data_IF_583118671882
#
_entry.id   IF_583118671882
#
_cell.length_a   1.000
_cell.length_b   1.000
_cell.length_c   1.000
_cell.angle_alpha   90.00
_cell.angle_beta   90.00
_cell.angle_gamma   90.00
#
_symmetry.space_group_name_H-M   'P 1'
#
loop_
_entity.id
_entity.type
_entity.pdbx_description
1 polymer ?
#
# COMPACT_ATOMS: atom_id res chain seq x y z
N UNK A 1 20.07 -20.46 -15.93
CA UNK A 1 20.88 -20.00 -16.56
C UNK A 1 20.61 -18.43 -16.37
N UNK A 2 20.98 -17.50 -16.07
CA UNK A 2 20.52 -16.33 -15.42
C UNK A 2 22.08 -15.71 -16.54
N UNK A 3 22.31 -14.66 -17.51
CA UNK A 3 23.18 -14.53 -17.82
C UNK A 3 22.85 -13.22 -17.47
N UNK A 4 23.18 -12.40 -15.90
CA UNK A 4 23.63 -11.43 -16.36
C UNK A 4 24.69 -10.63 -16.81
N UNK A 5 23.89 -9.84 -17.97
CA UNK A 5 24.73 -8.75 -18.67
C UNK A 5 25.55 -7.93 -17.95
N UNK A 6 26.63 -7.79 -18.17
CA UNK A 6 27.70 -7.24 -17.54
C UNK A 6 28.67 -6.18 -18.60
N UNK A 7 27.87 -4.83 -18.67
CA UNK A 7 28.80 -3.73 -19.39
C UNK A 7 30.45 -3.67 -18.46
N UNK A 8 31.59 -3.64 -19.49
CA UNK A 8 32.89 -3.91 -19.20
C UNK A 8 33.05 -2.56 -19.35
N UNK A 9 34.19 -1.70 -18.86
CA UNK A 9 34.41 -0.37 -19.14
C UNK A 9 35.22 -0.28 -20.65
N UNK A 10 35.62 -1.14 -20.99
CA UNK A 10 36.53 -0.93 -22.29
C UNK A 10 34.89 -1.13 -23.43
N UNK A 11 34.09 -1.44 -23.18
CA UNK A 11 32.75 -1.33 -24.12
C UNK A 11 31.72 -0.29 -23.61
N UNK A 12 31.92 0.41 -22.32
CA UNK A 12 31.55 1.82 -21.80
C UNK A 12 31.76 2.86 -22.60
N UNK A 13 33.39 2.87 -22.76
CA UNK A 13 34.08 3.54 -22.97
C UNK A 13 34.28 3.65 -24.46
N UNK A 14 33.46 3.13 -25.49
CA UNK A 14 33.32 2.64 -26.94
C UNK A 14 32.23 3.47 -26.87
N UNK A 15 30.94 3.88 -26.34
CA UNK A 15 29.57 4.79 -26.33
C UNK A 15 29.90 6.00 -26.61
N UNK A 16 29.58 6.35 -28.30
CA UNK A 16 29.80 7.94 -28.65
C UNK A 16 28.43 9.00 -27.82
N UNK A 17 29.30 10.06 -26.95
CA UNK A 17 28.70 10.38 -26.60
C UNK A 17 28.49 12.31 -27.28
N UNK A 18 27.26 12.84 -27.42
CA UNK A 18 27.28 14.02 -27.37
C UNK A 18 28.21 15.21 -26.87
N UNK A 19 29.09 15.84 -26.93
CA UNK A 19 29.35 16.80 -25.85
C UNK A 19 29.85 18.35 -26.76
N UNK A 20 28.38 19.32 -26.28
CA UNK A 20 28.15 20.41 -27.00
C UNK A 20 28.97 21.87 -26.09
N UNK A 21 29.39 22.68 -26.81
CA UNK A 21 29.81 23.89 -26.13
C UNK A 21 29.68 23.98 -24.66
N UNK A 22 30.59 24.49 -23.83
CA UNK A 22 30.00 24.98 -22.34
C UNK A 22 28.60 25.53 -22.37
N UNK A 23 28.55 26.87 -22.64
CA UNK A 23 27.57 27.75 -22.94
C UNK A 23 26.63 26.67 -23.02
N UNK A 24 26.08 25.93 -23.83
CA UNK A 24 25.39 25.02 -24.61
C UNK A 24 24.60 23.53 -23.37
N UNK A 25 25.97 23.49 -22.88
CA UNK A 25 26.01 22.80 -21.35
C UNK A 25 25.23 23.33 -20.49
N UNK A 26 25.30 24.55 -20.15
CA UNK A 26 24.59 24.96 -18.79
C UNK A 26 23.20 25.59 -19.19
N UNK A 27 23.16 25.66 -20.42
CA UNK A 27 21.55 26.06 -21.17
C UNK A 27 20.58 24.81 -21.14
N UNK A 28 21.72 23.62 -21.41
CA UNK A 28 20.57 22.25 -20.98
C UNK A 28 20.60 21.46 -19.85
N UNK A 29 21.10 22.44 -18.84
CA UNK A 29 21.29 21.81 -17.16
C UNK A 29 20.25 22.88 -16.73
N UNK A 30 20.11 24.32 -16.98
CA UNK A 30 19.36 24.75 -16.74
C UNK A 30 17.61 24.60 -17.06
N UNK A 31 17.88 24.61 -17.69
CA UNK A 31 16.12 24.00 -18.90
C UNK A 31 16.01 22.82 -17.86
N UNK A 32 16.47 21.42 -18.26
CA UNK A 32 16.28 20.82 -17.76
C UNK A 32 16.28 20.74 -15.67
N UNK A 33 16.77 21.44 -14.94
CA UNK A 33 16.42 22.19 -13.83
C UNK A 33 14.83 22.83 -13.70
N UNK A 34 14.52 23.45 -14.57
CA UNK A 34 13.22 24.07 -14.51
C UNK A 34 12.14 23.24 -14.61
N UNK A 35 12.46 22.02 -15.85
CA UNK A 35 11.66 21.24 -16.08
C UNK A 35 11.42 19.83 -15.15
N UNK A 36 12.69 20.02 -14.16
CA UNK A 36 12.42 19.00 -13.20
C UNK A 36 11.64 19.52 -12.03
N UNK A 37 11.68 20.50 -11.92
CA UNK A 37 10.80 21.54 -10.83
C UNK A 37 9.66 21.39 -10.99
N UNK A 38 8.66 21.81 -12.45
CA UNK A 38 7.38 21.50 -13.00
C UNK A 38 7.06 20.12 -12.88
N UNK A 39 7.17 18.99 -13.15
CA UNK A 39 7.29 17.77 -13.01
C UNK A 39 7.43 17.18 -11.10
N UNK A 40 8.11 17.89 -11.14
CA UNK A 40 8.47 17.16 -9.53
C UNK A 40 7.44 18.08 -8.25
N UNK A 41 6.67 19.10 -8.98
CA UNK A 41 5.41 19.77 -8.37
C UNK A 41 4.20 19.47 -8.33
N UNK A 42 3.75 18.84 -10.08
CA UNK A 42 2.89 17.94 -10.96
C UNK A 42 2.75 16.85 -9.60
N UNK A 43 4.02 15.75 -9.54
CA UNK A 43 3.67 14.58 -9.10
C UNK A 43 3.14 14.68 -7.65
N UNK A 44 3.57 15.57 -6.82
CA UNK A 44 3.59 16.17 -5.57
C UNK A 44 2.39 16.62 -5.78
N UNK A 45 1.43 17.23 -6.61
CA UNK A 45 0.01 17.50 -6.41
C UNK A 45 -0.58 16.15 -6.34
N UNK A 46 -0.16 15.35 -7.54
CA UNK A 46 -0.40 13.90 -7.80
C UNK A 46 -0.61 13.12 -6.23
N UNK A 47 0.28 12.79 -5.75
CA UNK A 47 0.58 12.22 -4.79
C UNK A 47 -0.54 12.83 -3.43
N UNK A 48 -1.08 13.89 -3.62
CA UNK A 48 -1.69 14.39 -2.20
C UNK A 48 -2.76 14.43 -2.29
N UNK A 49 -3.56 14.20 -3.83
CA UNK A 49 -4.74 14.15 -4.37
C UNK A 49 -5.13 12.69 -4.17
N UNK A 50 -3.90 11.52 -4.78
CA UNK A 50 -4.57 10.27 -3.88
C UNK A 50 -4.40 10.11 -2.62
N UNK A 51 -3.79 10.56 -1.27
CA UNK A 51 -3.78 11.18 -0.17
C UNK A 51 -4.81 11.34 0.54
N UNK A 52 -5.84 12.38 -0.18
CA UNK A 52 -6.89 12.62 -0.09
C UNK A 52 -8.25 11.54 -0.15
N UNK A 53 -7.99 11.23 -1.65
CA UNK A 53 -8.64 10.26 -2.38
C UNK A 53 -9.13 8.55 -1.05
N UNK A 54 -8.03 8.31 -0.37
CA UNK A 54 -7.89 7.65 0.26
C UNK A 54 -8.59 8.15 1.20
N UNK A 55 -8.34 8.61 2.36
CA UNK A 55 -8.52 9.15 3.23
C UNK A 55 -9.97 9.46 3.12
N UNK A 56 -10.44 9.92 2.54
CA UNK A 56 -11.83 9.84 1.72
C UNK A 56 -12.56 8.39 1.90
N UNK A 57 -11.99 7.54 1.15
CA UNK A 57 -12.25 6.14 0.93
C UNK A 57 -12.13 5.07 2.26
N UNK A 58 -11.06 5.80 3.11
CA UNK A 58 -11.49 5.06 4.47
C UNK A 58 -12.06 5.48 5.54
N UNK A 59 -12.53 6.97 5.34
CA UNK A 59 -13.43 7.47 6.47
C UNK A 59 -15.14 6.92 5.88
N UNK A 60 -15.43 6.69 4.43
CA UNK A 60 -16.63 5.80 4.00
C UNK A 60 -16.86 4.35 4.75
N UNK A 61 -15.37 3.85 4.70
CA UNK A 61 -15.45 2.39 5.31
C UNK A 61 -15.39 3.04 6.80
N UNK A 62 -14.96 2.73 7.25
CA UNK A 62 -15.04 3.31 8.64
C UNK A 62 -16.47 3.63 9.57
N UNK A 63 -16.73 4.78 9.02
CA UNK A 63 -18.47 5.15 8.92
C UNK A 63 -19.64 3.94 8.77
N UNK A 64 -19.54 3.07 7.77
CA UNK A 64 -20.13 2.02 7.43
C UNK A 64 -19.94 0.78 8.19
N UNK A 65 -18.88 0.55 8.55
CA UNK A 65 -18.27 -0.48 9.61
C UNK A 65 -18.35 -0.38 11.26
N UNK A 66 -18.79 0.90 11.60
CA UNK A 66 -19.17 1.11 12.90
C UNK A 66 -20.28 1.95 13.47
N UNK A 67 -20.49 2.15 12.65
CA UNK A 67 -22.08 2.97 12.40
C UNK A 67 -23.43 2.30 11.67
N UNK A 68 -22.99 1.63 10.87
CA UNK A 68 -23.81 1.30 9.68
C UNK A 68 -24.25 2.08 8.57
N UNK A 69 -25.76 1.94 7.83
CA UNK A 69 -26.08 2.68 6.81
C UNK A 69 -27.49 3.32 7.36
N UNK A 70 -27.57 3.36 8.18
CA UNK A 70 -28.73 4.21 8.57
C UNK A 70 -28.87 5.02 9.94
N UNK A 71 -28.39 6.45 9.73
CA UNK A 71 -28.49 7.40 10.70
C UNK A 71 -29.47 7.76 11.62
N UNK A 72 -30.76 6.63 11.11
CA UNK A 72 -32.12 7.32 11.84
C UNK A 72 -31.69 6.05 13.02
N UNK A 73 -31.06 5.18 13.10
CA UNK A 73 -31.21 3.97 14.32
C UNK A 73 -30.27 4.64 15.14
N UNK A 74 -31.54 4.10 16.26
CA UNK A 74 -30.78 4.34 18.03
C UNK A 74 -29.29 4.15 18.49
N UNK A 75 -28.51 4.51 18.96
CA UNK A 75 -27.09 4.27 19.19
C UNK A 75 -27.27 3.87 20.73
N UNK A 76 -26.27 3.33 21.12
CA UNK A 76 -25.79 2.98 22.05
C UNK A 76 -24.36 2.88 22.68
N UNK A 77 -23.64 3.38 23.74
CA UNK A 77 -22.28 3.43 24.22
C UNK A 77 -21.80 1.97 24.39
N UNK A 78 -20.80 1.74 23.47
CA UNK A 78 -20.09 0.56 23.01
C UNK A 78 -19.22 0.14 24.23
N UNK A 79 -18.94 0.79 25.52
CA UNK A 79 -18.03 0.51 26.21
C UNK A 79 -16.92 0.38 26.38
N UNK A 80 -16.27 0.21 24.45
CA UNK A 80 -15.63 0.50 23.92
C UNK A 80 -14.93 2.15 23.55
N UNK A 81 -13.83 2.49 24.25
CA UNK A 81 -13.35 4.38 24.00
C UNK A 81 -13.56 4.19 22.45
N UNK A 82 -12.37 3.54 21.69
CA UNK A 82 -11.68 3.65 20.15
C UNK A 82 -13.11 3.52 19.89
N UNK A 83 -14.21 2.83 19.96
CA UNK A 83 -15.48 2.74 18.81
C UNK A 83 -16.72 3.72 19.35
N UNK A 84 -16.53 4.52 20.18
CA UNK A 84 -17.50 4.91 21.33
C UNK A 84 -19.02 4.75 21.06
N UNK A 85 -19.82 5.39 20.27
CA UNK A 85 -21.29 4.86 19.90
C UNK A 85 -21.53 3.83 18.67
N UNK A 86 -22.46 2.89 19.06
CA UNK A 86 -22.55 1.76 17.66
C UNK A 86 -24.25 1.68 17.48
N UNK A 87 -24.47 1.16 16.78
CA UNK A 87 -26.15 0.92 16.61
C UNK A 87 -26.57 -0.24 17.87
N UNK A 88 -28.22 0.24 18.17
CA UNK A 88 -28.34 -0.46 19.84
C UNK A 88 -28.62 -2.18 19.62
N UNK A 89 -28.97 -2.46 18.32
CA UNK A 89 -28.96 -3.54 17.84
C UNK A 89 -27.94 -4.60 17.54
N UNK A 90 -26.45 -3.72 17.11
CA UNK A 90 -25.75 -4.76 17.14
C UNK A 90 -24.63 -4.74 18.17
N UNK A 91 -24.03 -6.38 17.94
CA UNK A 91 -23.03 -6.57 19.12
C UNK A 91 -21.88 -6.50 19.26
N UNK A 92 -21.41 -6.61 20.15
CA UNK A 92 -19.93 -6.28 20.37
C UNK A 92 -19.38 -7.88 20.71
N UNK A 93 -18.39 -8.23 19.49
CA UNK A 93 -17.80 -9.75 20.01
C UNK A 93 -16.21 -9.17 20.42
N UNK A 94 -15.09 -10.16 20.92
CA UNK A 94 -13.60 -10.01 20.67
C UNK A 94 -13.44 -10.92 19.38
N UNK A 95 -12.38 -10.67 18.68
CA UNK A 95 -12.22 -11.07 17.44
C UNK A 95 -11.87 -12.54 17.21
N UNK A 96 -11.15 -13.01 18.38
CA UNK A 96 -11.02 -14.62 18.68
C UNK A 96 -12.08 -15.84 19.10
N UNK A 97 -13.39 -15.00 18.84
CA UNK A 97 -14.48 -15.53 18.49
C UNK A 97 -15.15 -15.50 17.86
N UNK A 98 -14.46 -14.46 16.60
CA UNK A 98 -15.11 -14.28 15.01
C UNK A 98 -14.52 -14.88 14.32
N UNK A 99 -13.08 -15.15 14.80
CA UNK A 99 -12.18 -16.00 13.43
C UNK A 99 -10.91 -16.26 14.40
N UNK A 100 -10.34 -17.67 13.88
CA UNK A 100 -9.53 -18.27 14.14
C UNK A 100 -7.88 -17.83 13.75
N UNK A 101 -7.36 -17.89 14.30
CA UNK A 101 -5.45 -17.66 13.99
C UNK A 101 -5.12 -18.83 13.86
N UNK A 102 -5.02 -19.35 12.66
CA UNK A 102 -4.41 -20.81 12.06
C UNK A 102 -3.00 -20.73 12.01
N UNK A 103 -2.43 -21.63 12.52
CA UNK A 103 -1.21 -21.28 12.51
C UNK A 103 -0.63 -22.98 11.36
N UNK A 104 -0.60 -23.32 10.27
CA UNK A 104 -0.09 -24.07 9.56
C UNK A 104 1.06 -23.99 8.72
N UNK A 105 2.10 -24.26 9.89
CA UNK A 105 3.05 -24.14 9.13
C UNK A 105 3.63 -25.29 8.18
N UNK A 106 4.92 -24.83 7.31
CA UNK A 106 5.17 -25.55 5.95
C UNK A 106 6.60 -25.07 5.71
N UNK A 107 7.24 -25.91 5.09
CA UNK A 107 8.66 -25.43 4.22
C UNK A 107 8.70 -25.93 2.97
N UNK A 108 7.22 -25.84 2.42
CA UNK A 108 7.16 -26.27 1.07
C UNK A 108 6.12 -25.44 0.67
N UNK A 109 5.74 -24.99 -0.51
CA UNK A 109 4.81 -25.06 -1.26
C UNK A 109 4.08 -25.81 -2.33
N UNK A 110 3.10 -26.03 -2.74
CA UNK A 110 2.54 -26.53 -3.31
C UNK A 110 2.45 -25.73 -5.29
N UNK A 111 2.33 -26.45 -6.49
CA UNK A 111 2.39 -25.77 -7.77
C UNK A 111 1.17 -24.90 -7.78
N UNK A 112 0.30 -25.33 -7.28
CA UNK A 112 -1.56 -24.84 -7.09
C UNK A 112 -1.34 -23.54 -6.20
N UNK A 113 -0.67 -23.07 -5.45
CA UNK A 113 -0.74 -22.25 -4.07
C UNK A 113 0.24 -21.04 -4.72
N UNK A 114 -0.35 -20.33 -4.07
CA UNK A 114 0.42 -18.75 -4.38
C UNK A 114 1.24 -18.45 -3.14
N UNK A 115 2.10 -17.28 -3.26
CA UNK A 115 3.02 -16.91 -2.08
C UNK A 115 2.84 -15.20 -1.98
N UNK A 116 2.58 -15.08 -0.69
CA UNK A 116 2.44 -13.98 -0.36
C UNK A 116 3.23 -13.50 1.10
N UNK A 117 4.49 -12.61 0.36
CA UNK A 117 5.17 -11.55 1.77
C UNK A 117 4.38 -9.93 1.80
N UNK A 118 4.74 -9.61 3.06
CA UNK A 118 3.96 -8.12 3.28
C UNK A 118 4.61 -7.47 2.07
N UNK A 119 5.46 -7.38 1.23
CA UNK A 119 5.54 -6.30 0.27
C UNK A 119 4.77 -6.37 -0.71
N UNK A 120 3.92 -8.05 -0.75
CA UNK A 120 3.01 -8.09 -1.64
C UNK A 120 1.93 -7.53 -1.31
N UNK A 121 1.55 -6.70 -0.25
CA UNK A 121 0.01 -6.53 -0.20
C UNK A 121 0.34 -4.82 0.03
N UNK A 122 -0.87 -4.10 -0.57
CA UNK A 122 -0.37 -2.47 -0.44
C UNK A 122 -1.28 -1.99 0.82
N UNK A 123 -0.65 -1.53 1.23
CA UNK A 123 -0.91 -0.79 2.50
C UNK A 123 -2.51 0.18 2.02
N UNK A 124 -2.54 0.10 3.12
CA UNK A 124 -4.22 0.68 3.19
C UNK A 124 -5.49 0.17 2.35
N UNK A 125 -5.11 -0.30 1.32
CA UNK A 125 -5.90 -0.99 0.17
C UNK A 125 -6.84 -2.33 0.11
N UNK A 126 -5.84 -3.20 0.59
CA UNK A 126 -6.09 -4.89 0.57
C UNK A 126 -5.90 -5.64 -0.55
N UNK A 127 -5.22 -4.54 -1.65
CA UNK A 127 -4.91 -5.24 -2.67
C UNK A 127 -3.52 -5.67 -2.64
N UNK A 128 -3.40 -7.62 -3.11
CA UNK A 128 -2.71 -8.41 -3.05
C UNK A 128 -1.98 -8.64 -4.73
N UNK A 129 -0.42 -8.55 -4.66
CA UNK A 129 -0.41 -8.87 -5.90
C UNK A 129 0.93 -9.92 -5.56
N UNK A 130 0.49 -11.63 -5.41
CA UNK A 130 1.12 -12.60 -4.92
C UNK A 130 2.18 -12.84 -5.94
N UNK A 131 3.31 -13.83 -5.44
CA UNK A 131 3.89 -14.56 -6.62
C UNK A 131 3.50 -15.84 -6.97
N UNK A 132 3.44 -15.96 -8.18
CA UNK A 132 3.30 -17.62 -8.99
C UNK A 132 4.11 -18.41 -9.02
N UNK A 133 3.97 -19.18 -9.38
CA UNK A 133 5.52 -20.28 -9.56
C UNK A 133 6.26 -20.82 -8.71
N UNK A 134 7.48 -21.23 -8.85
CA UNK A 134 8.41 -21.69 -8.28
C UNK A 134 8.92 -20.76 -6.96
N UNK A 135 8.72 -20.44 -5.95
CA UNK A 135 9.63 -19.33 -5.16
C UNK A 135 10.47 -20.20 -3.83
N UNK A 136 11.50 -19.87 -4.04
CA UNK A 136 12.13 -19.91 -2.30
C UNK A 136 12.48 -19.38 -1.65
N UNK A 137 11.98 -19.60 -0.34
CA UNK A 137 12.29 -19.26 1.09
C UNK A 137 13.31 -20.04 1.92
N UNK A 138 13.46 -18.70 2.58
CA UNK A 138 14.85 -19.00 3.61
C UNK A 138 14.18 -20.07 4.61
N UNK A 139 12.70 -19.48 5.26
CA UNK A 139 12.04 -19.77 6.34
C UNK A 139 10.46 -20.38 6.44
N UNK A 140 10.62 -21.11 7.41
CA UNK A 140 9.03 -21.66 7.79
C UNK A 140 8.18 -20.73 7.69
N UNK A 141 6.75 -21.03 6.14
CA UNK A 141 5.65 -19.92 6.02
C UNK A 141 4.28 -20.78 6.72
N UNK A 142 3.42 -20.36 6.20
CA UNK A 142 2.37 -20.48 7.01
C UNK A 142 1.32 -20.45 5.81
N UNK A 143 0.63 -21.65 5.76
CA UNK A 143 -0.47 -22.48 4.79
C UNK A 143 -1.89 -21.36 5.28
N UNK A 144 -2.40 -20.78 3.81
CA UNK A 144 -3.93 -20.13 3.94
C UNK A 144 -4.63 -20.79 3.45
N UNK A 145 -5.61 -20.70 3.13
CA UNK A 145 -6.96 -21.19 2.12
C UNK A 145 -7.72 -20.08 1.74
N UNK A 146 -8.41 -20.15 0.54
CA UNK A 146 -9.66 -19.32 0.20
C UNK A 146 -10.25 -18.53 0.99
N UNK A 147 -10.48 -17.26 1.53
CA UNK A 147 -11.35 -16.35 1.91
C UNK A 147 -10.70 -16.57 3.79
N UNK A 148 -9.71 -16.98 4.14
CA UNK A 148 -8.76 -16.53 5.15
C UNK A 148 -8.41 -14.85 4.96
N UNK A 149 -8.56 -14.21 6.20
CA UNK A 149 -8.20 -12.83 6.31
C UNK A 149 -6.72 -13.19 7.08
N UNK A 150 -5.84 -12.35 5.70
CA UNK A 150 -4.26 -11.71 6.35
C UNK A 150 -3.99 -10.74 6.61
N UNK A 151 -3.59 -10.87 8.46
CA UNK A 151 -3.43 -9.13 8.74
C UNK A 151 -2.08 -9.26 8.87
N UNK A 152 -1.17 -8.41 8.79
CA UNK A 152 0.39 -7.83 8.74
C UNK A 152 0.29 -7.43 10.22
N UNK A 153 1.23 -8.37 10.78
CA UNK A 153 1.43 -7.94 11.99
C UNK A 153 2.78 -6.69 12.60
N UNK A 154 3.48 -7.26 11.70
CA UNK A 154 4.53 -6.08 11.41
C UNK A 154 4.59 -5.13 11.01
N UNK A 155 4.61 -3.73 12.10
CA UNK A 155 4.34 -2.21 11.42
C UNK A 155 3.21 -1.87 11.26
N UNK A 156 1.83 -2.54 11.80
CA UNK A 156 0.21 -2.54 11.85
C UNK A 156 -0.06 -1.50 11.44
N UNK A 157 0.57 -0.46 11.45
CA UNK A 157 -0.02 0.89 10.69
C UNK A 157 0.33 1.63 9.23
N UNK A 158 0.96 0.27 8.73
CA UNK A 158 0.84 0.47 7.47
C UNK A 158 -0.52 -0.58 6.90
N UNK A 159 -1.33 -1.12 7.69
CA UNK A 159 -2.93 -1.62 7.32
C UNK A 159 -2.40 -2.63 5.98
N UNK A 160 -1.37 -3.49 6.12
CA UNK A 160 -1.35 -4.78 5.27
C UNK A 160 -2.48 -6.01 5.83
N UNK A 161 -3.65 -5.57 5.50
CA UNK A 161 -4.95 -6.16 5.21
C UNK A 161 -5.19 -7.08 4.17
N UNK A 162 -5.17 -8.11 4.03
CA UNK A 162 -5.98 -9.05 2.37
C UNK A 162 -6.81 -10.06 2.80
N UNK A 163 -7.65 -10.26 1.86
CA UNK A 163 -8.27 -11.60 1.99
C UNK A 163 -8.05 -12.51 0.92
N UNK A 164 -7.62 -13.84 1.12
CA UNK A 164 -7.31 -14.86 -0.05
C UNK A 164 -8.29 -14.82 -0.86
N UNK A 165 -7.94 -15.03 -2.04
CA UNK A 165 -8.88 -15.67 -2.95
C UNK A 165 -8.50 -16.89 -3.31
N UNK A 166 -7.49 -17.59 -3.21
CA UNK A 166 -7.23 -19.04 -3.50
C UNK A 166 -5.98 -19.22 -2.01
N UNK A 167 -5.90 -20.52 -2.22
CA UNK A 167 -4.72 -21.27 -1.53
C UNK A 167 -3.60 -20.44 -1.95
N UNK A 168 -2.99 -20.79 -0.67
CA UNK A 168 -1.51 -20.42 -0.57
C UNK A 168 -0.35 -20.40 0.34
N UNK A 169 1.06 -20.05 0.66
CA UNK A 169 1.47 -19.72 1.65
C UNK A 169 1.65 -18.13 1.68
N UNK A 170 2.19 -18.19 3.48
CA UNK A 170 2.39 -16.45 3.11
C UNK A 170 3.59 -16.71 4.73
N UNK A 171 4.23 -15.45 4.62
CA UNK A 171 5.72 -15.12 5.74
C UNK A 171 4.77 -15.13 6.93
N UNK A 172 5.69 -15.78 8.43
CA UNK A 172 4.97 -15.40 9.38
C UNK A 172 4.66 -14.59 10.34
N UNK A 173 5.14 -13.17 9.72
CA UNK A 173 4.74 -12.18 9.78
C UNK A 173 3.11 -12.01 9.09
N UNK A 174 2.46 -12.45 8.92
CA UNK A 174 1.30 -12.29 8.75
C UNK A 174 0.05 -13.29 9.53
N UNK A 175 -0.71 -13.11 10.29
CA UNK A 175 -1.79 -13.55 11.09
C UNK A 175 -2.87 -13.91 10.05
N UNK A 176 -3.34 -15.60 9.75
CA UNK A 176 -3.91 -15.95 9.23
C UNK A 176 -5.38 -16.32 9.78
N UNK A 177 -6.37 -15.30 9.50
CA UNK A 177 -7.53 -15.26 10.25
C UNK A 177 -8.41 -15.94 9.12
N UNK A 178 -8.84 -17.48 9.77
CA UNK A 178 -10.27 -18.63 9.78
C UNK A 178 -11.47 -17.65 10.33
N UNK A 179 -12.42 -16.54 9.40
CA UNK A 179 -13.71 -16.61 9.67
C UNK A 179 -14.50 -17.56 10.34
N UNK A 180 -15.22 -17.39 11.13
CA UNK A 180 -16.59 -18.27 11.61
C UNK A 180 -17.67 -17.75 10.81
N UNK A 181 -18.07 -18.67 9.36
CA UNK A 181 -18.88 -17.98 8.92
C UNK A 181 -20.21 -17.76 9.11
N UNK A 182 -20.57 -18.52 10.07
CA UNK A 182 -22.30 -18.30 10.51
C UNK A 182 -22.17 -16.63 11.81
N UNK A 183 -20.82 -16.49 11.86
CA UNK A 183 -20.98 -15.21 12.56
C UNK A 183 -20.25 -13.74 11.81
N UNK A 184 -19.74 -13.70 11.03
CA UNK A 184 -18.94 -13.13 10.06
C UNK A 184 -18.28 -13.22 8.90
N UNK A 185 -18.65 -12.42 8.25
CA UNK A 185 -18.09 -12.35 6.23
C UNK A 185 -17.26 -12.20 6.34
N UNK A 186 -15.94 -13.24 5.82
CA UNK A 186 -14.57 -12.80 5.41
C UNK A 186 -14.58 -11.30 4.69
N UNK A 187 -15.13 -10.83 4.21
CA UNK A 187 -15.08 -9.86 2.99
C UNK A 187 -15.37 -8.49 4.55
N UNK A 188 -16.43 -8.44 5.13
CA UNK A 188 -16.65 -7.54 6.29
C UNK A 188 -15.52 -7.66 7.41
N UNK A 189 -14.97 -9.30 8.10
CA UNK A 189 -13.55 -9.26 8.51
C UNK A 189 -12.54 -8.32 8.00
N UNK A 190 -12.17 -8.57 6.67
CA UNK A 190 -11.23 -7.70 6.32
C UNK A 190 -11.35 -6.10 6.06
N UNK A 191 -12.95 -5.85 5.68
CA UNK A 191 -12.74 -4.03 6.18
C UNK A 191 -12.47 -3.51 7.49
N UNK A 192 -13.14 -4.54 8.26
CA UNK A 192 -13.54 -3.80 9.77
C UNK A 192 -11.95 -4.70 10.31
N UNK A 193 -10.69 -4.89 10.31
CA UNK A 193 -9.87 -5.22 10.31
C UNK A 193 -8.79 -3.66 9.53
N UNK A 194 -9.37 -3.33 8.44
CA UNK A 194 -8.54 -2.22 7.72
C UNK A 194 -9.47 -0.72 8.20
N UNK A 195 -10.08 -1.40 8.69
CA UNK A 195 -10.79 0.19 9.53
C UNK A 195 -9.91 1.15 10.19
N UNK A 196 -9.66 2.43 10.02
CA UNK A 196 -8.40 3.01 10.90
C UNK A 196 -8.53 3.21 12.13
N UNK A 197 -9.58 3.40 12.96
CA UNK A 197 -10.00 2.88 14.00
C UNK A 197 -9.38 1.68 14.76
N UNK A 198 -9.19 0.50 14.08
CA UNK A 198 -8.86 -1.02 14.50
C UNK A 198 -7.36 -0.66 14.53
N UNK A 199 -6.66 -0.13 13.10
CA UNK A 199 -5.08 0.07 13.30
C UNK A 199 -4.88 0.77 14.17
N UNK A 200 -5.60 2.09 14.08
CA UNK A 200 -4.46 3.05 15.16
C UNK A 200 -4.60 2.31 16.73
N UNK A 201 -5.99 1.43 16.89
CA UNK A 201 -5.69 0.33 18.14
C UNK A 201 -4.86 -0.47 18.09
N UNK A 202 -4.45 -1.41 17.32
CA UNK A 202 -3.70 -1.94 17.37
C UNK A 202 -2.41 -1.61 17.62
N UNK A 203 -2.19 -0.43 16.61
CA UNK A 203 -0.76 0.54 16.56
C UNK A 203 -0.28 0.33 17.83
N UNK A 204 -1.50 1.21 18.28
CA UNK A 204 -0.86 1.53 19.76
C UNK A 204 -0.11 0.79 20.92
N UNK A 205 -0.75 -0.23 20.68
CA UNK A 205 -0.85 -1.78 21.48
C UNK A 205 0.77 -2.41 21.41
N UNK A 206 1.56 -1.59 20.29
CA UNK A 206 2.68 -2.32 19.67
C UNK A 206 3.93 -1.58 20.82
N UNK A 207 4.92 -2.73 20.83
CA UNK A 207 6.42 -2.41 21.39
C UNK A 207 6.97 -2.66 20.51
N UNK A 208 8.16 -1.57 20.55
CA UNK A 208 9.27 -1.17 19.48
C UNK A 208 9.63 -0.07 18.83
N UNK A 209 10.47 0.62 18.94
CA UNK A 209 10.39 2.24 18.26
C UNK A 209 10.84 1.47 16.34
N UNK A 210 11.44 0.96 16.20
CA UNK A 210 12.20 0.69 14.72
C UNK A 210 11.17 -0.34 14.49
N UNK A 211 10.57 -1.25 14.73
CA UNK A 211 10.15 -2.60 14.06
C UNK A 211 8.80 -3.13 14.87
N UNK A 212 7.90 -2.15 15.00
CA UNK A 212 6.82 -2.24 16.09
C UNK A 212 5.89 -3.47 15.52
N UNK A 213 5.70 -4.29 16.19
CA UNK A 213 5.09 -5.87 16.28
C UNK A 213 3.63 -6.43 16.91
N UNK A 214 2.94 -6.04 16.59
CA UNK A 214 1.28 -6.19 16.98
C UNK A 214 1.30 -8.03 17.70
N UNK A 215 0.63 -8.20 18.94
CA UNK A 215 0.92 -9.55 19.26
C UNK A 215 -0.66 -9.89 19.50
N UNK A 216 -0.97 -10.94 19.00
CA UNK A 216 -2.24 -11.94 18.91
C UNK A 216 -2.87 -12.12 19.67
N UNK A 217 -2.35 -12.00 20.92
CA UNK A 217 -2.92 -11.59 22.38
C UNK A 217 -3.71 -10.55 22.62
N UNK A 218 -3.19 -9.42 22.16
CA UNK A 218 -3.79 -8.45 22.14
C UNK A 218 -5.00 -8.45 21.20
N UNK A 219 -4.81 -8.39 19.70
CA UNK A 219 -5.57 -8.00 18.72
C UNK A 219 -6.63 -9.06 18.76
N UNK A 220 -6.51 -10.28 18.75
CA UNK A 220 -7.65 -11.10 19.20
C UNK A 220 -8.55 -10.95 20.50
N UNK A 221 -8.20 -10.22 21.04
CA UNK A 221 -8.88 -9.66 22.32
C UNK A 221 -9.61 -8.39 22.09
N UNK A 222 -9.65 -7.60 20.67
CA UNK A 222 -10.23 -6.33 20.63
C UNK A 222 -11.59 -6.51 20.11
N UNK A 223 -12.48 -5.79 20.57
CA UNK A 223 -14.07 -5.74 20.82
C UNK A 223 -14.62 -5.49 19.65
N UNK A 224 -15.16 -5.89 18.72
CA UNK A 224 -15.29 -5.76 17.15
C UNK A 224 -16.85 -5.53 17.10
N UNK A 225 -17.51 -4.36 16.47
CA UNK A 225 -18.85 -4.25 16.25
C UNK A 225 -19.08 -5.41 15.31
N UNK A 226 -20.47 -5.95 15.71
CA UNK A 226 -21.06 -7.13 14.70
C UNK A 226 -22.52 -7.00 14.08
N UNK A 227 -22.79 -6.47 13.26
CA UNK A 227 -24.56 -6.46 12.69
C UNK A 227 -24.78 -7.94 12.61
N UNK A 228 -26.15 -8.23 11.95
CA UNK A 228 -26.29 -9.27 11.58
C UNK A 228 -26.02 -9.68 10.23
N UNK A 229 -25.69 -10.40 9.51
CA UNK A 229 -24.89 -10.96 7.98
C UNK A 229 -25.75 -10.37 6.78
N UNK A 230 -27.08 -10.34 6.87
CA UNK A 230 -28.27 -9.35 5.60
C UNK A 230 -27.55 -7.90 6.30
N UNK A 231 -27.00 -7.92 7.39
CA UNK A 231 -26.78 -5.94 7.08
C UNK A 231 -25.10 -5.68 6.76
N UNK A 232 -24.54 -7.05 7.00
CA UNK A 232 -22.77 -6.97 7.07
C UNK A 232 -22.59 -6.73 5.12
N UNK A 233 -23.53 -7.64 4.70
CA UNK A 233 -23.56 -7.69 2.97
C UNK A 233 -24.37 -6.53 2.67
N UNK A 234 -25.10 -6.14 3.09
CA UNK A 234 -25.22 -4.57 2.70
C UNK A 234 -24.05 -3.22 2.87
N UNK A 235 -23.37 -3.66 3.70
CA UNK A 235 -22.34 -2.80 4.20
C UNK A 235 -21.65 -2.82 2.66
N UNK A 236 -21.10 -4.37 2.75
CA UNK A 236 -20.39 -4.26 1.83
C UNK A 236 -20.77 -3.56 0.61
N UNK A 237 -21.80 -4.15 -0.19
CA UNK A 237 -22.16 -3.77 -1.15
C UNK A 237 -22.55 -1.97 -1.55
N UNK A 238 -22.75 -1.41 0.20
CA UNK A 238 -22.62 0.03 0.23
C UNK A 238 -20.83 0.49 -0.23
N UNK A 239 -19.95 -0.23 0.98
CA UNK A 239 -19.06 0.35 0.35
C UNK A 239 -18.26 0.14 -0.76
N UNK A 240 -18.56 -1.55 -1.59
CA UNK A 240 -18.20 -1.25 -2.97
C UNK A 240 -18.66 -0.19 -3.57
N UNK A 241 -19.80 0.29 -3.58
CA UNK A 241 -20.51 1.30 -4.67
C UNK A 241 -20.09 2.78 -4.14
N UNK A 242 -20.02 3.15 -3.32
CA UNK A 242 -19.30 4.36 -2.48
C UNK A 242 -18.08 4.33 -3.06
N UNK A 243 -17.13 3.39 -3.00
CA UNK A 243 -15.71 3.57 -3.14
C UNK A 243 -15.56 3.01 -4.66
N UNK A 244 -16.16 2.75 -5.48
CA UNK A 244 -15.94 2.93 -6.86
C UNK A 244 -15.14 3.87 -7.37
N UNK A 245 -15.74 5.02 -7.58
CA UNK A 245 -15.31 6.27 -8.20
C UNK A 245 -14.02 7.03 -7.89
N UNK A 246 -13.96 6.40 -6.26
CA UNK A 246 -12.84 7.20 -5.79
C UNK A 246 -11.76 5.93 -6.24
N UNK A 247 -11.76 4.63 -6.25
CA UNK A 247 -10.97 3.61 -6.82
C UNK A 247 -10.44 4.19 -8.14
N UNK A 248 -11.47 3.84 -8.93
CA UNK A 248 -11.03 4.60 -10.37
C UNK A 248 -10.12 5.86 -10.22
N UNK A 249 -10.48 7.08 -9.69
CA UNK A 249 -9.91 8.18 -9.64
C UNK A 249 -8.34 8.20 -8.97
N UNK A 250 -8.11 6.88 -7.87
CA UNK A 250 -6.83 6.66 -7.21
C UNK A 250 -6.01 6.17 -8.82
N UNK A 251 -6.58 5.26 -9.58
CA UNK A 251 -6.14 4.58 -10.43
C UNK A 251 -5.26 5.04 -11.52
N UNK A 252 -6.56 6.18 -11.97
CA UNK A 252 -5.64 6.89 -13.07
C UNK A 252 -4.89 7.98 -12.65
N UNK A 253 -4.79 8.47 -11.15
CA UNK A 253 -4.40 9.17 -11.12
C UNK A 253 -2.56 8.88 -10.98
N UNK A 254 -2.28 7.53 -10.35
CA UNK A 254 -1.45 6.63 -10.48
C UNK A 254 -0.63 6.29 -11.48
N UNK A 255 -1.44 6.24 -12.79
CA UNK A 255 -0.99 6.12 -14.58
C UNK A 255 -0.59 7.02 -14.62
N UNK A 256 -0.94 8.83 -14.34
CA UNK A 256 -0.29 10.09 -14.98
C UNK A 256 0.66 10.15 -14.06
N UNK A 257 0.92 9.81 -13.00
CA UNK A 257 2.64 9.72 -12.49
C UNK A 257 3.41 9.40 -13.00
N UNK A 258 2.84 7.55 -13.20
CA UNK A 258 3.60 7.56 -14.37
C UNK A 258 4.18 7.56 -15.74
N UNK A 259 3.21 7.85 -16.26
CA UNK A 259 3.43 8.79 -17.60
C UNK A 259 4.30 9.60 -17.87
N UNK A 260 3.87 10.58 -16.74
CA UNK A 260 4.65 11.83 -16.54
C UNK A 260 6.12 11.45 -16.30
N UNK A 261 7.02 10.20 -15.48
CA UNK A 261 7.88 9.99 -15.21
C UNK A 261 8.48 9.06 -16.74
N UNK A 262 7.50 8.52 -17.23
CA UNK A 262 8.18 8.36 -18.47
C UNK A 262 8.64 9.55 -19.70
N UNK A 263 8.04 10.69 -19.43
CA UNK A 263 7.94 11.70 -20.30
C UNK A 263 9.32 12.19 -19.80
N UNK A 264 9.33 12.35 -18.66
CA UNK A 264 10.63 13.11 -17.91
C UNK A 264 11.87 12.52 -18.59
N UNK A 265 12.00 11.30 -18.67
CA UNK A 265 13.49 9.98 -19.10
C UNK A 265 13.43 10.59 -20.54
N UNK A 266 12.16 10.64 -20.73
CA UNK A 266 12.59 10.75 -22.23
C UNK A 266 13.12 12.16 -22.67
N UNK A 267 12.17 13.15 -22.01
CA UNK A 267 12.76 14.50 -21.97
C UNK A 267 14.16 14.15 -22.13
N UNK A 268 14.88 14.55 -21.09
CA UNK A 268 16.11 13.56 -20.58
C UNK A 268 16.91 13.68 -21.97
N UNK A 269 16.98 12.46 -22.52
CA UNK A 269 16.96 12.04 -23.30
C UNK A 269 17.40 12.86 -24.70
N UNK A 270 16.12 13.22 -25.06
CA UNK A 270 16.21 14.27 -26.38
C UNK A 270 16.52 15.96 -26.17
N UNK A 271 16.47 16.27 -24.86
CA UNK A 271 17.39 17.32 -24.68
C UNK A 271 18.78 17.30 -24.89
N UNK A 272 19.70 16.47 -24.30
CA UNK A 272 20.86 16.01 -24.04
C UNK A 272 21.56 15.35 -25.47
N UNK A 273 20.59 14.71 -26.80
CA UNK A 273 20.97 14.62 -27.76
C UNK A 273 20.67 15.45 -29.12
N UNK A 274 20.12 16.87 -28.44
CA UNK A 274 20.13 17.57 -29.51
C UNK A 274 18.54 17.55 -30.25
N UNK A 275 17.89 16.58 -29.68
CA UNK A 275 16.61 16.75 -30.42
C UNK A 275 15.84 17.57 -29.95
N UNK A 276 15.78 17.79 -28.43
CA UNK A 276 14.77 19.29 -28.06
C UNK A 276 16.17 20.52 -28.16
N UNK A 277 16.17 21.65 -28.88
CA UNK A 277 16.75 22.88 -28.93
C UNK A 277 16.68 23.93 -27.98
N UNK A 278 16.70 23.73 -27.08
CA UNK A 278 17.06 24.64 -25.72
C UNK A 278 17.79 25.40 -25.90
N UNK A 279 18.79 26.02 -26.51
CA UNK A 279 19.65 27.50 -27.06
C UNK A 279 18.79 28.84 -26.69
N UNK A 280 17.17 28.67 -27.10
CA UNK A 280 16.66 29.64 -27.03
C UNK A 280 15.18 30.01 -26.13
N UNK A 281 15.84 29.11 -24.87
CA UNK A 281 14.91 29.28 -23.87
C UNK A 281 15.80 29.91 -22.92
N UNK A 282 14.66 30.28 -21.90
CA UNK A 282 15.17 31.88 -21.17
C UNK A 282 14.24 31.50 -19.62
N UNK A 283 14.97 31.13 -18.72
CA UNK A 283 13.84 30.94 -17.36
C UNK A 283 12.76 32.10 -17.28
N UNK A 284 11.28 31.66 -16.85
CA UNK A 284 10.56 32.40 -16.41
C UNK A 284 10.08 32.89 -15.17
N UNK A 285 9.40 32.98 -14.55
CA UNK A 285 9.19 33.61 -12.75
C UNK A 285 8.25 32.01 -12.57
N UNK A 286 7.91 31.20 -13.28
CA UNK A 286 7.30 30.25 -13.06
C UNK A 286 8.44 29.15 -13.38
N UNK A 287 9.83 29.05 -13.25
CA UNK A 287 10.73 28.24 -13.71
C UNK A 287 11.48 28.67 -12.03
N UNK A 288 11.18 28.60 -11.07
CA UNK A 288 11.54 28.95 -9.70
C UNK A 288 11.72 26.88 -9.28
N UNK A 289 13.22 27.00 -9.14
CA UNK A 289 13.31 25.62 -8.60
C UNK A 289 13.43 25.15 -6.87
N UNK A 290 12.26 24.84 -6.61
CA UNK A 290 11.85 24.30 -5.21
C UNK A 290 12.64 22.85 -5.01
N UNK A 291 14.17 23.15 -4.43
CA UNK A 291 14.89 22.03 -3.66
C UNK A 291 13.51 21.08 -3.16
N UNK A 292 12.54 21.66 -1.87
CA UNK A 292 11.86 20.41 -1.51
C UNK A 292 11.26 19.85 -2.48
N UNK A 293 10.65 20.37 -3.44
CA UNK A 293 9.75 19.37 -4.63
C UNK A 293 10.40 18.57 -5.29
N UNK A 294 11.64 18.88 -5.88
CA UNK A 294 12.50 17.84 -6.33
C UNK A 294 12.98 16.22 -5.60
N UNK A 295 12.35 16.33 -4.42
CA UNK A 295 12.55 15.24 -3.37
C UNK A 295 11.36 14.33 -4.39
N UNK A 296 10.31 14.82 -4.59
CA UNK A 296 9.37 14.00 -5.21
C UNK A 296 9.21 13.35 -6.36
N UNK A 297 10.65 13.47 -7.32
CA UNK A 297 10.99 12.80 -8.44
C UNK A 297 11.78 11.39 -7.85
N UNK A 298 12.51 11.43 -6.70
CA UNK A 298 13.35 10.39 -6.34
C UNK A 298 11.96 9.32 -5.69
N UNK A 299 11.88 10.03 -5.07
CA UNK A 299 10.86 8.95 -4.09
C UNK A 299 9.76 7.62 -4.60
N UNK A 300 10.76 6.78 -5.31
CA UNK A 300 9.89 5.80 -5.22
C UNK A 300 10.41 4.67 -4.42
N UNK A 301 11.56 5.03 -3.54
CA UNK A 301 12.02 3.86 -2.53
C UNK A 301 11.37 3.94 -1.62
N UNK A 302 10.24 4.97 -1.17
CA UNK A 302 9.90 5.14 0.73
C UNK A 302 9.42 3.52 0.98
N UNK A 303 8.16 3.00 -0.24
CA UNK A 303 7.57 1.70 0.25
C UNK A 303 8.23 0.66 0.19
N UNK A 304 9.77 0.25 -0.62
CA UNK A 304 10.37 -0.44 -1.06
C UNK A 304 11.93 -0.62 -0.25
N UNK A 305 11.97 0.48 0.62
CA UNK A 305 13.61 0.86 1.16
C UNK A 305 13.39 1.13 2.59
N UNK A 306 12.38 0.70 3.34
CA UNK A 306 12.29 0.45 4.70
C UNK A 306 12.39 -1.40 4.86
N UNK A 307 13.05 -1.84 3.80
CA UNK A 307 12.91 -3.21 4.40
C UNK A 307 14.50 -3.93 4.18
N UNK A 308 16.01 -2.86 3.68
CA UNK A 308 16.83 -3.53 3.22
C UNK A 308 17.97 -3.13 4.22
N UNK A 309 17.99 -1.95 5.43
CA UNK A 309 18.93 -1.92 6.27
C UNK A 309 18.57 -2.76 7.47
N UNK A 310 18.58 -4.32 7.49
CA UNK A 310 18.66 -5.06 8.24
C UNK A 310 19.58 -6.78 8.61
N UNK A 311 20.51 -6.39 7.44
CA UNK A 311 21.29 -7.80 8.04
C UNK A 311 22.74 -7.49 7.75
N UNK A 312 23.46 -6.94 8.76
CA UNK A 312 25.12 -6.30 8.88
C UNK A 312 25.11 -6.89 11.05
N UNK A 313 25.60 -7.92 11.09
CA UNK A 313 26.56 -7.52 12.04
C UNK A 313 25.70 -7.82 13.31
N UNK A 314 25.63 -9.02 13.89
CA UNK A 314 26.31 -10.28 14.50
C UNK A 314 25.77 -11.50 14.85
#
# INVERSE_FOLDING_TARGET
>A
MDMRLRLYFDQFGQIPIPVPPRPEQDQIVAYLRAQDAHIARFIKAKRDLIKLLTEQKLRIIDHAVTRGLDDSVTLKPSGVEWLGEVPEHWELRRLKFLASNTSNQTTTKASDEIYLALEHVQSWTGVARPLEGEVEFASTVKRFVAADVLFGKLRPYLAKVTRAHRAGVCVSEFLVLRSRKDLILPAYLEQLLRCKRVIDLINSSTAGAKMPRADWTFIGNVRLPIPRQDEQEAILLHILRETKDLDEAIARTEDEIKLIREYHNRLIADVVTGQVDVRGWQPGPEDVVDETALAALGDDSEDMTDEEDGDGED
#
